data_IF_038498231299
#
_entry.id   IF_038498231299
#
_cell.length_a   1.000
_cell.length_b   1.000
_cell.length_c   1.000
_cell.angle_alpha   90.00
_cell.angle_beta   90.00
_cell.angle_gamma   90.00
#
_symmetry.space_group_name_H-M   'P 1'
#
loop_
_entity.id
_entity.type
_entity.pdbx_description
1 polymer ?
#
# COMPACT_ATOMS: atom_id res chain seq x y z
N UNK A 1 -16.38 5.52 -6.06
CA UNK A 1 -16.81 6.50 -4.92
C UNK A 1 -18.12 6.53 -4.23
N UNK A 2 -18.40 6.74 -2.82
CA UNK A 2 -19.54 6.32 -2.10
C UNK A 2 -20.13 7.66 -1.47
N UNK A 3 -21.29 8.04 -1.61
CA UNK A 3 -21.93 9.62 -0.79
C UNK A 3 -21.86 9.22 0.66
N UNK A 4 -21.93 8.37 1.06
CA UNK A 4 -21.90 7.97 2.35
C UNK A 4 -20.41 7.72 2.71
N UNK A 5 -20.01 8.32 3.64
CA UNK A 5 -18.87 8.15 4.56
C UNK A 5 -17.87 9.27 3.20
N UNK A 6 -18.49 10.18 2.35
CA UNK A 6 -17.56 10.81 1.11
C UNK A 6 -15.96 9.74 0.86
N UNK A 7 -15.91 8.44 0.70
CA UNK A 7 -14.95 7.62 0.58
C UNK A 7 -14.90 6.73 -0.91
N UNK A 8 -13.26 6.28 -0.80
CA UNK A 8 -13.69 5.27 -2.44
C UNK A 8 -14.05 4.09 -1.56
N UNK A 9 -15.47 3.65 -2.76
CA UNK A 9 -16.04 2.80 -2.42
C UNK A 9 -15.54 0.97 -3.25
N UNK A 10 -15.09 1.57 -4.50
CA UNK A 10 -14.33 0.10 -5.32
C UNK A 10 -13.08 1.00 -6.44
N UNK A 11 -12.16 -0.22 -6.57
CA UNK A 11 -10.96 0.35 -6.86
C UNK A 11 -11.11 -0.85 -8.16
N UNK A 12 -10.91 -0.82 -8.89
CA UNK A 12 -10.68 -1.90 -10.80
C UNK A 12 -9.53 -1.18 -10.82
N UNK A 13 -8.27 -2.37 -11.14
CA UNK A 13 -6.98 -2.07 -12.05
C UNK A 13 -7.37 -2.58 -13.25
N UNK A 14 -7.10 -1.90 -14.28
CA UNK A 14 -7.52 -2.63 -16.04
C UNK A 14 -6.07 -3.10 -15.90
N UNK A 15 -6.71 -4.05 -17.32
CA UNK A 15 -5.25 -4.83 -17.83
C UNK A 15 -4.82 -5.25 -17.05
N UNK A 16 -5.36 -6.21 -16.40
CA UNK A 16 -4.81 -7.32 -15.33
C UNK A 16 -5.93 -8.18 -15.35
N UNK A 17 -5.42 -9.56 -15.68
CA UNK A 17 -6.10 -10.70 -15.52
C UNK A 17 -6.48 -10.81 -13.87
N UNK A 18 -7.07 -11.40 -13.58
CA UNK A 18 -7.51 -12.09 -12.11
C UNK A 18 -7.78 -13.55 -12.14
N UNK A 19 -7.50 -14.54 -11.38
CA UNK A 19 -7.62 -15.65 -11.17
C UNK A 19 -8.99 -16.55 -11.62
N UNK A 20 -9.69 -15.48 -12.29
CA UNK A 20 -10.57 -16.09 -12.78
C UNK A 20 -10.66 -15.77 -15.00
N UNK A 21 -9.58 -15.65 -14.89
CA UNK A 21 -9.62 -14.70 -16.40
C UNK A 21 -10.22 -13.23 -16.97
N UNK A 22 -11.14 -12.94 -15.77
CA UNK A 22 -10.95 -11.35 -15.99
C UNK A 22 -10.27 -10.26 -16.39
N UNK A 23 -10.59 -9.51 -17.48
CA UNK A 23 -9.40 -8.46 -17.87
C UNK A 23 -9.11 -7.99 -16.98
N UNK A 24 -9.60 -7.57 -16.16
CA UNK A 24 -9.76 -6.28 -14.83
C UNK A 24 -9.60 -6.92 -12.99
N UNK A 25 -9.12 -6.59 -12.35
CA UNK A 25 -8.51 -7.41 -10.95
C UNK A 25 -9.62 -6.09 -10.50
N UNK A 26 -10.06 -6.22 -9.54
CA UNK A 26 -10.60 -5.33 -8.57
C UNK A 26 -10.17 -5.70 -6.72
N UNK A 27 -9.61 -4.66 -6.69
CA UNK A 27 -9.03 -4.42 -5.29
C UNK A 27 -9.85 -4.70 -4.24
N UNK A 28 -11.11 -4.17 -3.95
CA UNK A 28 -12.23 -4.00 -3.16
C UNK A 28 -13.32 -3.62 -3.84
N UNK A 29 -14.59 -3.65 -3.23
CA UNK A 29 -15.65 -2.82 -3.12
C UNK A 29 -16.47 -3.31 -2.46
N UNK A 30 -17.56 -2.30 -1.98
CA UNK A 30 -18.32 -1.81 -1.55
C UNK A 30 -18.15 -2.80 0.17
N UNK A 31 -19.09 -3.16 0.93
CA UNK A 31 -18.33 -4.30 2.21
C UNK A 31 -16.65 -4.45 2.24
N UNK A 32 -16.15 -4.68 1.38
CA UNK A 32 -15.00 -5.21 1.40
C UNK A 32 -13.86 -4.41 1.93
N UNK A 33 -13.90 -3.06 1.96
CA UNK A 33 -13.47 -1.68 2.92
C UNK A 33 -14.28 -1.20 3.58
N UNK A 34 -13.59 -0.73 4.74
CA UNK A 34 -14.54 0.67 5.70
C UNK A 34 -13.56 1.72 5.53
N UNK A 35 -13.38 2.79 5.13
CA UNK A 35 -12.46 4.07 5.74
C UNK A 35 -13.75 5.19 5.93
N UNK A 36 -13.24 5.70 7.48
CA UNK A 36 -13.30 6.73 8.03
C UNK A 36 -12.42 7.46 8.25
N UNK A 37 -13.31 8.91 8.91
CA UNK A 37 -11.93 9.57 9.36
C UNK A 37 -12.68 10.11 10.90
N UNK A 38 -12.65 10.03 11.95
CA UNK A 38 -13.31 10.73 12.99
C UNK A 38 -12.20 12.20 13.90
N UNK A 39 -13.24 13.23 13.97
CA UNK A 39 -13.02 14.11 14.42
C UNK A 39 -13.37 14.58 15.45
N UNK A 40 -12.86 15.10 16.45
CA UNK A 40 -12.95 15.65 17.66
C UNK A 40 -13.83 16.85 17.29
N UNK A 41 -14.82 17.01 18.23
CA UNK A 41 -15.90 18.44 18.40
C UNK A 41 -16.16 18.75 19.92
N UNK A 42 -16.46 19.48 20.27
CA UNK A 42 -16.60 20.33 21.38
C UNK A 42 -17.42 19.55 22.38
N UNK A 43 -18.55 18.68 21.88
CA UNK A 43 -19.46 17.80 22.64
C UNK A 43 -18.92 16.46 22.69
N UNK A 44 -18.30 16.06 21.55
CA UNK A 44 -17.17 14.59 21.39
C UNK A 44 -16.93 13.97 20.40
N UNK A 45 -17.58 13.30 19.21
CA UNK A 45 -16.69 12.90 17.84
C UNK A 45 -17.88 12.40 17.04
N UNK A 46 -17.46 13.35 16.28
CA UNK A 46 -17.90 12.93 14.62
C UNK A 46 -17.19 12.20 13.96
N UNK A 47 -17.87 10.67 13.29
CA UNK A 47 -17.48 10.01 12.05
C UNK A 47 -18.09 10.07 10.71
N UNK A 48 -17.59 10.34 10.35
CA UNK A 48 -17.79 10.63 8.52
C UNK A 48 -18.78 9.23 8.22
N UNK A 49 -18.35 7.99 8.92
CA UNK A 49 -19.39 6.94 8.22
C UNK A 49 -21.05 7.30 8.76
N UNK A 50 -21.25 8.14 9.24
CA UNK A 50 -22.46 8.47 10.01
C UNK A 50 -22.95 9.47 9.01
N UNK A 51 -21.70 10.39 8.06
CA UNK A 51 -22.63 11.69 7.36
C UNK A 51 -22.95 11.10 5.94
N UNK A 52 -23.44 12.07 5.64
CA UNK A 52 -24.05 12.14 4.27
C UNK A 52 -23.28 13.10 3.56
N UNK A 53 -22.57 13.01 2.17
CA UNK A 53 -21.96 14.12 1.29
C UNK A 53 -22.76 14.47 0.01
N UNK A 54 -22.74 15.82 -0.32
CA UNK A 54 -23.27 16.00 -1.43
C UNK A 54 -21.80 16.31 -2.87
N UNK A 55 -21.97 15.45 -3.78
CA UNK A 55 -20.95 15.57 -4.68
C UNK A 55 -21.07 17.08 -5.27
N UNK A 56 -19.77 17.43 -5.39
CA UNK A 56 -19.60 18.88 -6.10
C UNK A 56 -18.34 18.72 -7.68
N UNK A 57 -18.09 20.11 -8.40
CA UNK A 57 -17.00 19.48 -9.03
C UNK A 57 -16.63 18.40 -9.45
N UNK A 58 -17.33 17.38 -10.12
CA UNK A 58 -17.53 16.30 -10.47
C UNK A 58 -17.01 16.49 -12.32
N UNK A 59 -15.12 16.40 -12.25
CA UNK A 59 -15.35 15.97 -13.73
C UNK A 59 -14.66 14.14 -13.31
N UNK A 60 -13.83 14.19 -14.90
CA UNK A 60 -13.26 13.32 -15.03
C UNK A 60 -12.47 12.54 -13.94
N UNK A 61 -11.90 13.24 -14.09
CA UNK A 61 -10.53 13.11 -12.72
C UNK A 61 -10.54 13.85 -11.46
N UNK A 62 -11.68 14.91 -11.05
CA UNK A 62 -12.02 15.57 -10.06
C UNK A 62 -13.33 14.97 -9.28
N UNK A 63 -13.48 15.41 -7.59
CA UNK A 63 -14.89 15.13 -7.67
C UNK A 63 -14.39 15.88 -5.79
N UNK A 64 -15.36 16.86 -5.59
CA UNK A 64 -15.40 17.25 -4.56
C UNK A 64 -16.63 17.30 -3.22
N UNK A 65 -16.81 16.09 -2.60
CA UNK A 65 -17.24 15.97 -1.44
C UNK A 65 -18.02 16.37 -0.27
N UNK A 66 -18.91 17.73 0.03
CA UNK A 66 -18.85 18.24 1.41
C UNK A 66 -20.65 17.58 1.66
N UNK A 67 -20.22 17.87 3.00
CA UNK A 67 -20.81 17.71 4.66
C UNK A 67 -20.92 19.31 4.79
N UNK A 68 -22.74 19.45 4.88
CA UNK A 68 -23.01 20.71 5.90
C UNK A 68 -23.53 20.46 6.71
N UNK A 69 -23.10 21.16 8.52
CA UNK A 69 -23.56 21.07 9.44
C UNK A 69 -24.60 22.28 9.59
N UNK A 70 -24.44 23.07 8.90
CA UNK A 70 -25.34 24.38 8.76
C UNK A 70 -24.65 25.33 8.02
N UNK A 71 -25.60 26.56 7.17
CA UNK A 71 -25.14 27.26 6.21
C UNK A 71 -23.60 27.94 6.55
N UNK A 72 -22.66 27.53 5.40
CA UNK A 72 -21.34 28.07 5.88
C UNK A 72 -20.38 27.60 6.56
N UNK A 73 -21.02 26.25 7.50
CA UNK A 73 -20.09 25.03 8.23
C UNK A 73 -20.04 23.89 7.45
N UNK A 74 -19.46 23.64 7.33
CA UNK A 74 -19.17 22.77 5.81
C UNK A 74 -17.46 21.44 5.86
N UNK A 75 -17.51 20.41 5.95
CA UNK A 75 -16.19 19.63 6.12
C UNK A 75 -16.23 19.10 4.31
N UNK A 76 -15.24 19.47 4.20
CA UNK A 76 -14.86 18.63 2.38
C UNK A 76 -13.79 17.83 2.39
N UNK A 77 -14.42 16.88 1.35
CA UNK A 77 -13.62 16.16 0.83
C UNK A 77 -13.48 15.98 -0.54
N UNK A 78 -11.98 16.09 -1.01
CA UNK A 78 -11.83 16.66 -2.37
C UNK A 78 -10.90 15.26 -2.69
N UNK A 79 -10.96 14.45 -4.23
CA UNK A 79 -10.25 13.37 -4.51
C UNK A 79 -10.26 14.29 -5.83
N UNK A 80 -8.91 13.72 -6.02
CA UNK A 80 -8.20 14.27 -7.83
C UNK A 80 -7.19 12.69 -8.54
N UNK A 81 -7.95 12.70 -9.11
CA UNK A 81 -7.16 11.25 -9.34
C UNK A 81 -5.64 12.07 -10.42
N UNK A 82 -4.50 11.15 -10.32
CA UNK A 82 -2.88 11.50 -10.65
C UNK A 82 -2.63 10.65 -11.45
N UNK A 83 -1.57 10.61 -11.59
CA UNK A 83 -0.84 9.37 -12.52
C UNK A 83 -0.39 8.48 -12.01
N UNK A 84 -0.26 7.62 -12.35
CA UNK A 84 0.41 6.09 -12.23
C UNK A 84 -0.17 5.33 -10.99
N UNK A 85 -1.51 5.59 -10.94
CA UNK A 85 -1.90 4.58 -9.97
C UNK A 85 -2.79 5.33 -8.58
N UNK A 86 -1.98 6.58 -8.47
CA UNK A 86 -2.13 7.98 -7.49
C UNK A 86 -3.87 8.75 -7.27
N UNK A 87 -4.30 8.65 -6.28
CA UNK A 87 -5.34 9.37 -6.10
C UNK A 87 -5.26 10.43 -4.58
N UNK A 88 -4.61 11.65 -5.30
CA UNK A 88 -4.68 12.67 -4.31
C UNK A 88 -6.10 13.12 -3.16
N UNK A 89 -5.65 13.23 -1.81
CA UNK A 89 -6.73 13.68 -1.41
C UNK A 89 -6.64 14.52 -0.26
N UNK A 90 -7.72 15.76 -0.45
CA UNK A 90 -7.48 16.49 0.92
C UNK A 90 -8.92 17.01 1.78
N UNK A 91 -8.14 16.94 3.04
CA UNK A 91 -9.78 17.12 3.67
C UNK A 91 -9.54 18.26 4.08
N UNK A 92 -10.91 19.20 4.27
CA UNK A 92 -10.64 20.73 4.80
C UNK A 92 -11.93 21.14 5.55
N UNK A 93 -12.26 21.66 7.04
CA UNK A 93 -13.15 22.30 7.12
C UNK A 93 -13.05 24.33 7.10
N UNK A 94 -14.80 24.37 6.87
CA UNK A 94 -14.79 25.85 6.62
C UNK A 94 -16.05 26.28 7.49
N UNK A 95 -15.79 27.12 8.35
CA UNK A 95 -16.79 27.90 9.11
C UNK A 95 -16.58 27.22 10.39
N UNK A 96 -16.54 25.69 10.73
CA UNK A 96 -16.71 24.39 11.37
C UNK A 96 -16.36 24.96 12.85
N UNK A 97 -15.34 25.96 13.02
CA UNK A 97 -14.74 27.02 14.75
C UNK A 97 -15.31 26.62 15.72
N UNK A 98 -16.67 26.55 15.54
CA UNK A 98 -18.01 26.42 16.80
C UNK A 98 -18.19 25.17 17.06
N UNK A 99 -17.94 23.77 16.20
CA UNK A 99 -18.54 22.69 16.11
C UNK A 99 -17.58 22.14 16.46
N UNK A 100 -15.68 21.95 15.81
CA UNK A 100 -15.03 21.15 16.01
C UNK A 100 -14.64 21.97 17.67
N UNK A 101 -13.68 20.75 17.99
CA UNK A 101 -12.53 21.07 18.78
C UNK A 101 -11.55 21.94 18.73
N UNK A 102 -10.99 23.17 19.10
CA UNK A 102 -9.83 24.07 18.23
C UNK A 102 -8.62 23.74 19.34
N UNK A 103 -8.39 23.04 20.26
CA UNK A 103 -7.41 22.35 20.80
C UNK A 103 -7.21 20.90 20.55
N UNK A 104 -8.20 20.39 19.30
CA UNK A 104 -7.31 19.00 18.86
C UNK A 104 -6.85 19.61 17.46
N UNK A 105 -5.83 19.10 17.34
CA UNK A 105 -5.85 19.32 16.03
C UNK A 105 -5.22 17.93 15.00
N UNK A 106 -5.83 17.15 15.31
CA UNK A 106 -5.22 15.42 14.72
C UNK A 106 -6.72 15.01 14.03
N UNK A 107 -6.79 14.05 12.84
CA UNK A 107 -7.87 13.31 12.96
C UNK A 107 -7.60 11.59 13.15
N UNK A 108 -8.72 10.95 13.36
CA UNK A 108 -8.46 9.84 13.64
C UNK A 108 -8.98 9.21 12.23
N UNK A 109 -7.92 8.28 12.03
CA UNK A 109 -8.61 7.68 10.53
C UNK A 109 -8.32 6.17 10.88
N UNK A 110 -9.95 5.31 10.50
CA UNK A 110 -10.11 4.18 10.85
C UNK A 110 -9.64 3.21 9.48
N UNK A 111 -9.13 2.55 8.65
CA UNK A 111 -8.96 2.22 7.36
C UNK A 111 -9.06 0.57 7.81
N UNK A 112 -9.84 -0.49 7.18
CA UNK A 112 -10.19 -1.47 7.17
C UNK A 112 -10.39 -1.96 5.83
N UNK A 113 -9.60 -3.61 5.49
CA UNK A 113 -9.78 -3.97 3.99
C UNK A 113 -9.69 -5.71 3.97
N UNK A 114 -11.06 -6.01 3.40
CA UNK A 114 -10.56 -7.67 2.87
C UNK A 114 -9.63 -8.18 1.73
N UNK A 115 -8.54 -8.34 1.75
CA UNK A 115 -7.75 -8.12 0.35
C UNK A 115 -7.95 -9.41 -0.19
N UNK A 116 -8.69 -9.23 -1.02
CA UNK A 116 -8.89 -10.41 -2.38
C UNK A 116 -7.89 -11.38 -2.82
N UNK A 117 -8.60 -12.29 -2.94
CA UNK A 117 -7.61 -13.77 -3.66
C UNK A 117 -7.40 -12.87 -5.17
N UNK A 118 -6.12 -12.85 -5.85
CA UNK A 118 -5.93 -12.78 -7.44
C UNK A 118 -5.61 -14.08 -7.90
N UNK A 119 -4.96 -14.64 -7.36
CA UNK A 119 -4.60 -16.00 -7.63
C UNK A 119 -5.22 -17.36 -7.43
N UNK A 120 -4.72 -18.22 -8.30
CA UNK A 120 -5.65 -19.80 -8.26
C UNK A 120 -4.77 -20.23 -7.04
N UNK A 121 -3.44 -19.91 -6.69
CA UNK A 121 -2.51 -20.50 -5.70
C UNK A 121 -2.93 -20.02 -4.50
N UNK A 122 -3.88 -19.90 -3.56
CA UNK A 122 -4.54 -19.33 -2.49
C UNK A 122 -2.90 -19.52 -1.36
N UNK A 123 -2.05 -20.85 -1.05
CA UNK A 123 -0.70 -20.74 -0.03
C UNK A 123 0.36 -19.82 -0.83
N UNK A 124 0.50 -20.02 -2.10
CA UNK A 124 1.35 -19.11 -2.72
C UNK A 124 1.32 -17.22 -2.40
N UNK A 125 -0.06 -17.27 -2.61
CA UNK A 125 -0.19 -15.85 -2.44
C UNK A 125 -0.33 -15.43 -1.11
N UNK A 126 -1.17 -16.08 -0.50
CA UNK A 126 -1.11 -15.61 0.99
C UNK A 126 -0.04 -15.51 1.57
N UNK A 127 1.03 -16.35 1.51
CA UNK A 127 2.64 -15.45 1.70
C UNK A 127 3.08 -14.39 1.84
N UNK A 128 2.51 -14.09 0.94
CA UNK A 128 3.22 -12.64 0.32
C UNK A 128 2.03 -11.58 0.54
N UNK A 129 1.33 -11.74 0.88
CA UNK A 129 0.13 -11.27 1.39
C UNK A 129 0.54 -10.53 2.92
N UNK A 130 0.80 -9.51 3.07
CA UNK A 130 0.77 -8.43 4.23
C UNK A 130 0.67 -7.18 4.44
N UNK A 131 0.50 -6.64 5.15
CA UNK A 131 0.11 -5.88 6.13
C UNK A 131 1.62 -4.66 6.61
N UNK A 132 2.18 -3.53 5.48
CA UNK A 132 3.64 -3.27 5.35
C UNK A 132 3.02 -1.80 5.62
N UNK A 133 4.18 -1.05 6.55
CA UNK A 133 4.08 -0.02 6.91
C UNK A 133 5.35 0.65 6.86
N UNK A 134 5.84 2.03 6.25
CA UNK A 134 7.03 3.29 6.56
C UNK A 134 7.44 3.55 7.32
N UNK A 135 8.15 3.29 8.52
CA UNK A 135 8.38 4.46 9.90
C UNK A 135 9.38 5.58 9.20
N UNK A 136 9.24 7.06 9.44
CA UNK A 136 9.63 8.29 9.23
C UNK A 136 11.15 7.77 9.50
N UNK A 137 11.59 7.51 10.74
CA UNK A 137 13.15 7.38 10.74
C UNK A 137 13.20 5.50 11.18
N UNK A 138 13.37 4.67 10.37
CA UNK A 138 13.40 3.44 10.29
C UNK A 138 13.36 2.76 9.05
N UNK A 139 12.45 3.08 7.74
CA UNK A 139 12.62 2.45 7.00
C UNK A 139 11.49 1.26 6.86
N UNK A 140 11.37 0.53 5.87
CA UNK A 140 10.12 -0.18 5.52
C UNK A 140 9.78 -1.53 6.58
N UNK A 141 8.72 -1.66 6.92
CA UNK A 141 8.60 -3.21 7.99
C UNK A 141 7.19 -3.78 7.32
N UNK A 142 6.72 -4.98 8.31
CA UNK A 142 5.86 -5.46 7.90
C UNK A 142 5.26 -6.43 9.23
N UNK A 143 3.74 -6.41 9.59
CA UNK A 143 3.63 -7.57 10.42
C UNK A 143 3.73 -8.74 9.49
N UNK A 144 4.67 -9.58 10.68
CA UNK A 144 4.63 -11.05 10.62
C UNK A 144 3.76 -12.14 9.28
N UNK A 145 4.16 -12.89 8.85
CA UNK A 145 3.43 -13.76 7.49
C UNK A 145 2.94 -14.85 8.05
N UNK A 146 2.90 -14.75 9.70
CA UNK A 146 2.21 -15.91 10.33
C UNK A 146 0.42 -16.40 9.91
N UNK A 147 0.30 -17.65 10.08
CA UNK A 147 -1.45 -17.86 9.87
C UNK A 147 -2.02 -17.15 11.45
N UNK A 148 -1.70 -16.96 12.12
CA UNK A 148 -2.48 -16.14 13.24
C UNK A 148 -2.79 -14.62 13.10
N UNK A 149 -3.72 -13.88 13.65
CA UNK A 149 -4.08 -12.72 14.06
C UNK A 149 -3.04 -12.14 15.03
N UNK A 150 -2.55 -10.68 14.30
CA UNK A 150 -1.54 -10.10 14.90
C UNK A 150 -2.44 -9.10 15.08
N UNK A 151 -2.08 -8.54 16.08
CA UNK A 151 -2.01 -7.07 16.62
C UNK A 151 -1.29 -6.45 17.38
N UNK A 152 -0.62 -5.25 16.47
CA UNK A 152 0.47 -4.59 17.15
C UNK A 152 0.43 -2.92 17.02
N UNK A 153 0.77 -2.73 18.02
CA UNK A 153 0.82 -0.70 18.22
C UNK A 153 1.97 -0.52 17.27
N UNK A 154 2.60 0.07 16.78
CA UNK A 154 3.46 0.77 16.25
C UNK A 154 3.98 2.14 16.79
N UNK A 155 4.68 2.27 17.89
CA UNK A 155 4.99 3.43 18.14
C UNK A 155 5.65 4.52 17.55
N UNK A 156 6.40 4.03 17.03
CA UNK A 156 7.01 5.13 15.79
C UNK A 156 6.45 6.18 15.23
N UNK A 157 6.57 6.99 14.59
CA UNK A 157 6.04 8.01 13.45
C UNK A 157 5.44 7.09 12.25
N UNK A 158 4.68 7.19 11.23
CA UNK A 158 4.35 6.39 10.10
C UNK A 158 4.22 7.08 8.89
N UNK A 159 5.03 7.30 7.81
CA UNK A 159 4.59 7.62 6.81
C UNK A 159 3.78 7.09 5.57
N UNK A 160 4.12 5.81 5.69
CA UNK A 160 2.90 5.30 4.73
C UNK A 160 2.59 3.40 5.56
N UNK A 161 0.75 3.21 5.58
CA UNK A 161 0.28 1.78 5.57
C UNK A 161 -0.03 1.05 3.72
N UNK A 162 0.39 -0.24 3.81
CA UNK A 162 -0.37 -0.23 2.69
C UNK A 162 -0.95 -1.75 3.18
N UNK A 163 -2.13 -2.18 2.57
CA UNK A 163 -2.52 -3.36 2.46
C UNK A 163 -2.13 -4.05 1.24
N UNK A 164 -1.53 -5.57 1.18
CA UNK A 164 -1.30 -5.84 -0.22
C UNK A 164 -1.22 -7.80 -0.35
N UNK A 165 -1.74 -7.72 -1.43
CA UNK A 165 -1.04 -9.05 -1.66
C UNK A 165 0.14 -9.28 -2.52
N UNK A 166 0.33 -10.04 -2.88
CA UNK A 166 1.26 -10.45 -4.30
C UNK A 166 1.65 -9.37 -4.92
N UNK A 167 0.97 -9.28 -5.66
CA UNK A 167 0.84 -8.23 -7.09
C UNK A 167 0.14 -6.91 -6.72
N UNK A 168 -0.74 -6.81 -5.86
CA UNK A 168 -1.46 -5.37 -5.90
C UNK A 168 -1.50 -5.00 -4.53
N UNK A 169 -1.05 -3.42 -3.92
CA UNK A 169 -1.51 -2.84 -3.17
C UNK A 169 -2.40 -1.80 -3.18
N UNK A 170 -3.37 -1.65 -1.86
CA UNK A 170 -3.81 -0.35 -1.66
C UNK A 170 -2.90 0.46 -0.38
N UNK A 171 -2.34 1.77 -0.79
CA UNK A 171 -1.43 2.17 -0.07
C UNK A 171 -1.48 3.56 0.61
N UNK A 172 -1.89 3.92 1.54
CA UNK A 172 -2.13 4.95 2.06
C UNK A 172 -1.14 5.66 2.54
N UNK A 173 -0.43 6.95 2.26
CA UNK A 173 0.33 8.07 2.40
C UNK A 173 -0.13 9.39 3.14
N UNK A 174 0.32 9.72 4.28
CA UNK A 174 0.27 10.96 4.70
C UNK A 174 1.39 12.11 4.56
N UNK A 175 0.83 13.34 4.01
CA UNK A 175 2.02 14.30 3.21
C UNK A 175 2.69 14.38 4.72
N UNK A 176 2.27 14.54 5.38
CA UNK A 176 3.02 15.19 6.93
C UNK A 176 3.76 13.51 7.51
N UNK A 177 2.70 12.74 8.59
CA UNK A 177 3.42 11.61 9.17
C UNK A 177 1.56 11.06 9.59
N UNK A 178 1.42 9.88 9.56
CA UNK A 178 0.65 9.52 10.91
C UNK A 178 1.34 9.68 12.19
N UNK A 179 0.97 9.69 12.84
CA UNK A 179 1.54 10.66 14.53
C UNK A 179 1.87 8.86 14.95
N UNK A 180 2.12 9.04 16.67
CA UNK A 180 2.89 7.24 17.01
C UNK A 180 1.61 7.15 17.41
N UNK A 181 1.67 5.60 17.74
CA UNK A 181 0.88 4.77 18.58
C UNK A 181 -0.68 4.54 17.42
N UNK A 182 0.07 4.50 16.52
CA UNK A 182 -0.53 3.70 15.71
C UNK A 182 -1.05 1.82 15.70
N UNK A 183 -1.97 1.71 15.48
CA UNK A 183 -2.51 0.26 15.91
C UNK A 183 -2.70 -0.57 14.34
N UNK A 184 -1.97 -1.69 13.80
CA UNK A 184 -1.82 -2.16 12.98
C UNK A 184 -2.46 -3.80 13.07
N UNK A 185 -3.47 -4.15 12.40
CA UNK A 185 -3.93 -5.80 12.53
C UNK A 185 -4.04 -6.18 11.16
N UNK A 186 -3.87 -7.59 11.60
CA UNK A 186 -3.73 -8.51 10.17
C UNK A 186 -4.39 -9.76 10.83
N UNK A 187 -5.41 -10.13 10.18
CA UNK A 187 -6.21 -11.43 10.21
C UNK A 187 -6.45 -12.10 9.19
N UNK A 188 -5.91 -13.47 9.06
CA UNK A 188 -5.82 -14.57 8.06
C UNK A 188 -7.25 -14.58 8.25
N UNK A 189 -7.54 -15.30 6.41
CA UNK A 189 -8.81 -16.25 6.24
C UNK A 189 -8.70 -17.27 5.68
N UNK A 190 -9.50 -17.93 5.72
CA UNK A 190 -10.08 -19.29 5.30
C UNK A 190 -9.73 -19.39 3.82
N UNK A 191 -9.03 -20.54 3.48
CA UNK A 191 -8.82 -20.74 2.11
C UNK A 191 -9.86 -21.21 1.56
N UNK A 192 -10.60 -20.70 0.94
CA UNK A 192 -12.32 -20.77 -0.30
C UNK A 192 -13.46 -19.66 0.16
N UNK A 193 -13.04 -18.76 0.87
CA UNK A 193 -13.65 -17.62 1.14
C UNK A 193 -13.76 -16.53 -0.31
N UNK A 194 -12.23 -16.62 -0.81
CA UNK A 194 -12.02 -15.33 -1.81
C UNK A 194 -11.05 -14.20 -1.65
N UNK A 195 -10.76 -14.33 -0.10
CA UNK A 195 -9.84 -13.69 0.65
C UNK A 195 -8.37 -14.30 1.22
N UNK A 196 -7.23 -13.29 1.09
CA UNK A 196 -6.35 -13.64 1.80
C UNK A 196 -6.02 -13.10 3.35
N UNK A 197 -6.20 -12.14 3.65
CA UNK A 197 -6.11 -11.67 4.94
C UNK A 197 -7.43 -10.14 4.84
N UNK A 198 -8.00 -9.78 6.18
CA UNK A 198 -8.19 -8.54 6.71
C UNK A 198 -7.11 -7.83 7.52
N UNK A 199 -6.94 -6.53 6.61
CA UNK A 199 -6.21 -5.74 7.72
C UNK A 199 -7.03 -4.67 8.08
N UNK A 200 -6.27 -4.20 9.11
CA UNK A 200 -6.99 -3.00 9.94
C UNK A 200 -5.75 -1.96 10.11
N UNK A 201 -6.46 -0.94 9.76
CA UNK A 201 -5.11 0.03 10.31
C UNK A 201 -5.90 1.31 11.13
N UNK A 202 -5.69 1.94 12.67
CA UNK A 202 -5.90 2.72 13.14
C UNK A 202 -4.64 3.85 13.06
N UNK A 203 -5.02 5.01 12.45
CA UNK A 203 -3.79 5.80 12.24
C UNK A 203 -4.84 7.39 12.98
N UNK A 204 -3.79 7.62 13.00
CA UNK A 204 -3.66 9.65 13.53
C UNK A 204 -2.89 10.71 12.64
N UNK A 205 -3.49 11.73 11.99
CA UNK A 205 -2.84 12.54 11.37
C UNK A 205 -2.96 13.88 11.59
N UNK A 206 -2.41 14.86 11.09
CA UNK A 206 -2.63 16.19 11.73
C UNK A 206 -3.74 16.79 10.37
N UNK A 207 -4.82 17.71 11.48
CA UNK A 207 -5.88 18.14 10.72
C UNK A 207 -5.97 19.72 11.30
N UNK A 208 -6.17 20.51 10.82
CA UNK A 208 -6.62 22.07 11.10
C UNK A 208 -8.17 21.88 11.29
N UNK A 209 -8.48 21.95 12.19
CA UNK A 209 -10.67 22.45 12.55
C UNK A 209 -10.43 23.66 12.07
N UNK A 210 -9.60 25.21 11.97
CA UNK A 210 -10.06 26.06 11.57
C UNK A 210 -10.16 26.01 9.98
N UNK A 211 -9.44 25.00 9.34
CA UNK A 211 -9.81 25.55 7.58
C UNK A 211 -8.39 25.94 7.23
N UNK A 212 -7.54 26.26 8.00
CA UNK A 212 -6.20 27.06 7.00
C UNK A 212 -5.72 26.49 6.46
N UNK A 213 -5.28 25.43 6.33
CA UNK A 213 -4.17 24.69 6.15
C UNK A 213 -5.24 22.58 5.58
N UNK A 214 -5.34 21.86 4.55
CA UNK A 214 -6.03 20.84 4.45
C UNK A 214 -5.64 19.81 4.78
N UNK A 215 -5.79 18.74 5.33
CA UNK A 215 -5.44 17.57 5.46
C UNK A 215 -4.51 16.91 4.08
N UNK A 216 -4.01 16.57 3.87
CA UNK A 216 -3.57 16.01 2.71
C UNK A 216 -3.29 14.41 2.93
N UNK A 217 -3.92 13.16 2.12
CA UNK A 217 -3.55 12.04 2.19
C UNK A 217 -3.20 11.41 0.66
N UNK A 218 -2.27 10.89 0.05
CA UNK A 218 -2.40 10.11 -1.00
C UNK A 218 -2.61 8.67 -0.93
N UNK A 219 -3.40 8.14 -1.96
CA UNK A 219 -3.68 6.82 -1.89
C UNK A 219 -2.59 5.83 -3.31
N UNK A 220 -2.41 5.23 -3.08
CA UNK A 220 -1.66 4.17 -3.98
C UNK A 220 -3.14 2.96 -4.25
N UNK A 221 -3.21 2.54 -5.30
CA UNK A 221 -4.19 1.94 -5.98
C UNK A 221 -3.27 1.44 -7.44
N UNK A 222 -2.54 0.08 -7.02
CA UNK A 222 -1.57 -0.57 -8.20
C UNK A 222 -1.49 -1.59 -7.88
N UNK A 223 -0.28 -2.19 -9.14
CA UNK A 223 0.48 -3.22 -8.94
C UNK A 223 1.78 -2.84 -8.24
N UNK A 224 2.53 -4.42 -7.28
CA UNK A 224 3.20 -3.94 -6.81
C UNK A 224 4.53 -4.19 -7.73
N UNK A 225 4.91 -2.62 -8.76
CA UNK A 225 6.02 -3.03 -9.93
C UNK A 225 6.81 -2.10 -9.35
N UNK A 226 8.43 -2.57 -9.32
CA UNK A 226 9.46 -2.13 -8.97
C UNK A 226 9.67 -1.13 -9.52
N UNK A 227 9.73 -0.74 -10.73
CA UNK A 227 9.38 0.29 -11.66
C UNK A 227 9.26 1.64 -11.43
N UNK A 228 8.11 1.27 -11.56
CA UNK A 228 6.74 1.86 -11.36
C UNK A 228 6.72 2.44 -10.18
N UNK A 229 6.82 1.93 -9.08
CA UNK A 229 6.86 2.61 -7.53
C UNK A 229 8.28 3.26 -7.43
N UNK A 230 9.49 3.41 -7.58
CA UNK A 230 10.92 4.00 -7.71
C UNK A 230 10.00 5.04 -8.94
N UNK A 231 9.43 5.55 -10.00
CA UNK A 231 8.87 6.03 -11.17
C UNK A 231 8.17 7.19 -10.85
N UNK A 232 7.46 6.62 -9.40
CA UNK A 232 6.14 7.44 -9.31
C UNK A 232 6.40 7.83 -7.94
N UNK A 233 7.54 7.45 -7.24
CA UNK A 233 7.93 8.12 -5.92
C UNK A 233 8.82 9.18 -6.39
N UNK A 234 10.01 9.33 -7.43
CA UNK A 234 10.23 10.17 -7.59
C UNK A 234 9.71 11.75 -8.77
N UNK A 235 8.91 11.20 -8.97
CA UNK A 235 7.65 12.16 -9.63
C UNK A 235 6.97 12.80 -8.90
N UNK A 236 6.57 12.17 -7.88
CA UNK A 236 5.39 12.98 -6.85
C UNK A 236 6.14 13.72 -5.55
N UNK A 237 7.08 14.00 -5.43
CA UNK A 237 7.69 15.04 -4.83
C UNK A 237 7.13 15.00 -3.63
N UNK A 238 7.66 13.84 -2.85
CA UNK A 238 6.75 13.75 -1.24
C UNK A 238 7.60 14.38 -0.02
N UNK A 239 8.81 15.31 -0.55
CA UNK A 239 9.77 15.52 -0.20
C UNK A 239 10.39 14.77 1.07
N UNK A 240 10.22 13.40 1.23
CA UNK A 240 10.81 12.13 1.99
C UNK A 240 11.17 11.20 1.15
N UNK A 241 11.81 10.23 1.33
CA UNK A 241 12.21 8.80 0.58
C UNK A 241 11.10 8.04 1.07
N UNK A 242 10.63 7.63 0.85
CA UNK A 242 9.17 6.51 1.41
C UNK A 242 9.51 5.19 0.74
N UNK A 243 10.65 4.82 -0.28
CA UNK A 243 11.22 3.46 0.07
C UNK A 243 9.70 2.72 -0.68
N UNK A 244 8.88 3.06 -1.37
CA UNK A 244 7.75 2.50 -2.24
C UNK A 244 8.00 1.22 -2.79
N UNK A 245 9.41 0.92 -3.65
CA UNK A 245 9.02 0.04 -3.98
C UNK A 245 9.90 -1.57 -3.39
N UNK A 246 9.87 -1.55 -2.00
CA UNK A 246 9.76 -2.13 -0.87
C UNK A 246 8.73 -3.01 -0.82
N UNK A 247 7.21 -2.38 -1.02
CA UNK A 247 6.70 -2.88 -1.51
C UNK A 247 6.55 -4.60 -2.64
N UNK A 248 7.48 -4.52 -3.24
CA UNK A 248 8.34 -5.29 -4.18
C UNK A 248 8.50 -6.48 -3.49
N UNK A 249 8.69 -7.74 -3.06
CA UNK A 249 9.16 -8.46 -2.38
C UNK A 249 10.46 -9.19 -3.23
N UNK A 250 11.71 -8.37 -2.85
CA UNK A 250 12.75 -9.39 -3.82
C UNK A 250 13.54 -9.64 -3.14
N UNK A 251 13.23 -10.82 -2.02
CA UNK A 251 13.93 -11.90 -0.85
C UNK A 251 14.51 -11.52 -0.43
N UNK A 252 15.34 -12.16 0.81
CA UNK A 252 16.26 -11.97 1.92
C UNK A 252 17.02 -11.05 1.79
N UNK A 253 17.27 -10.09 2.59
CA UNK A 253 18.68 -9.18 2.53
C UNK A 253 19.83 -9.20 1.40
N UNK A 254 20.40 -10.45 1.60
CA UNK A 254 21.68 -11.02 0.52
C UNK A 254 21.22 -10.85 -1.45
N UNK A 255 19.69 -11.19 -1.08
CA UNK A 255 19.10 -11.72 -2.50
C UNK A 255 18.18 -10.78 -2.67
N UNK A 256 17.92 -9.91 -2.04
CA UNK A 256 17.51 -8.29 -2.28
C UNK A 256 18.49 -7.62 -3.03
N UNK A 257 20.07 -7.26 -2.58
CA UNK A 257 21.19 -6.26 -3.06
C UNK A 257 21.33 -7.32 -4.61
N UNK A 258 21.27 -8.36 -4.70
CA UNK A 258 21.74 -8.98 -6.09
C UNK A 258 20.27 -8.79 -6.85
N UNK A 259 19.15 -9.20 -6.50
CA UNK A 259 18.16 -9.04 -7.22
C UNK A 259 18.04 -7.11 -7.44
N UNK A 260 18.31 -6.16 -6.80
CA UNK A 260 18.04 -4.74 -6.87
C UNK A 260 18.97 -4.17 -7.98
N UNK A 261 20.46 -4.69 -7.78
CA UNK A 261 21.12 -4.02 -8.48
C UNK A 261 21.95 -4.73 -9.83
N UNK A 262 21.60 -6.01 -9.98
CA UNK A 262 21.67 -6.94 -10.99
C UNK A 262 20.93 -7.73 -11.75
N UNK A 263 20.10 -7.97 -10.96
CA UNK A 263 19.07 -9.31 -11.51
C UNK A 263 17.79 -8.34 -12.52
N UNK A 264 17.52 -7.23 -12.17
CA UNK A 264 16.53 -6.66 -12.33
C UNK A 264 17.36 -5.19 -13.42
N UNK A 265 18.03 -5.23 -13.44
CA UNK A 265 19.22 -4.46 -14.53
C UNK A 265 19.24 -5.08 -16.04
N UNK A 266 19.66 -6.61 -15.49
CA UNK A 266 19.82 -7.66 -16.51
C UNK A 266 18.57 -7.99 -17.14
N UNK A 267 17.86 -8.14 -16.47
CA UNK A 267 16.39 -8.40 -17.09
C UNK A 267 15.84 -7.39 -17.75
N UNK A 268 15.72 -5.96 -17.56
CA UNK A 268 15.91 -5.02 -18.39
C UNK A 268 15.99 -4.83 -19.80
N UNK A 269 17.79 -4.99 -19.50
CA UNK A 269 17.95 -5.11 -20.63
C UNK A 269 18.08 -6.56 -21.99
N UNK A 270 17.94 -7.26 -20.62
CA UNK A 270 17.47 -8.29 -21.85
C UNK A 270 15.91 -8.31 -22.46
N UNK A 271 15.25 -7.96 -21.95
CA UNK A 271 13.58 -7.61 -22.21
C UNK A 271 13.74 -6.22 -23.46
N UNK A 272 14.48 -5.42 -23.28
CA UNK A 272 14.74 -4.19 -24.53
C UNK A 272 15.32 -4.82 -25.87
N UNK A 273 15.48 -6.14 -25.99
CA UNK A 273 15.79 -6.52 -27.15
C UNK A 273 14.36 -7.24 -27.83
N UNK A 274 13.78 -7.28 -27.28
CA UNK A 274 12.38 -7.51 -27.63
C UNK A 274 12.37 -9.44 -27.43
N UNK A 275 13.08 -9.72 -26.84
CA UNK A 275 13.13 -11.54 -26.65
C UNK A 275 11.48 -11.78 -25.62
N UNK A 276 11.28 -13.21 -26.12
CA UNK A 276 10.26 -13.84 -25.56
C UNK A 276 10.37 -13.73 -23.91
N UNK A 277 9.57 -13.96 -22.99
CA UNK A 277 10.23 -13.87 -21.56
C UNK A 277 10.63 -15.49 -21.32
N UNK A 278 10.37 -16.60 -21.88
CA UNK A 278 11.11 -18.25 -21.53
C UNK A 278 12.34 -17.69 -22.07
N UNK A 279 12.81 -16.87 -23.10
CA UNK A 279 14.09 -16.88 -23.07
C UNK A 279 15.28 -16.15 -22.79
N UNK A 280 14.16 -14.82 -21.93
CA UNK A 280 15.22 -13.76 -21.08
C UNK A 280 15.36 -14.80 -19.91
N UNK A 281 14.48 -15.91 -18.92
CA UNK A 281 14.39 -16.73 -18.04
C UNK A 281 15.64 -17.56 -18.58
N UNK A 282 16.18 -18.12 -19.12
CA UNK A 282 16.74 -19.02 -19.90
C UNK A 282 18.30 -18.57 -19.55
N UNK A 283 18.35 -16.99 -20.45
CA UNK A 283 19.64 -16.55 -20.51
C UNK A 283 19.89 -15.85 -19.50
N UNK A 284 19.10 -15.14 -18.30
CA UNK A 284 19.45 -15.29 -17.00
C UNK A 284 20.13 -16.32 -16.12
N UNK A 285 19.10 -17.41 -16.31
CA UNK A 285 19.79 -18.58 -15.21
C UNK A 285 20.96 -18.90 -16.20
N UNK A 286 20.97 -18.45 -17.31
CA UNK A 286 22.62 -19.77 -18.13
C UNK A 286 23.92 -18.14 -17.41
N UNK A 287 23.41 -16.91 -17.28
CA UNK A 287 24.08 -15.83 -16.52
C UNK A 287 24.65 -16.07 -15.05
N UNK A 288 23.60 -16.56 -14.39
CA UNK A 288 24.06 -16.73 -13.08
C UNK A 288 25.01 -18.06 -12.85
N UNK A 289 24.31 -19.17 -13.43
CA UNK A 289 25.02 -20.09 -13.45
C UNK A 289 26.38 -20.11 -13.80
N UNK A 290 27.31 -19.28 -14.56
CA UNK A 290 28.22 -18.96 -15.32
C UNK A 290 29.39 -18.59 -14.31
N UNK A 291 28.26 -17.34 -13.77
CA UNK A 291 29.24 -16.38 -12.58
C UNK A 291 29.41 -17.03 -11.22
N UNK A 292 28.43 -18.18 -10.39
CA UNK A 292 28.66 -19.30 -9.81
C UNK A 292 29.18 -20.12 -10.01
N UNK A 293 29.76 -21.14 -11.37
CA UNK A 293 30.25 -21.84 -11.36
C UNK A 293 31.94 -21.88 -11.16
N UNK A 294 32.44 -21.04 -11.03
CA UNK A 294 34.02 -20.86 -10.16
C UNK A 294 33.73 -21.23 -8.53
N UNK A 295 32.93 -20.52 -8.16
CA UNK A 295 32.92 -21.09 -6.49
C UNK A 295 32.12 -22.04 -6.26
N UNK A 296 30.96 -22.68 -7.34
CA UNK A 296 30.45 -24.37 -6.67
C UNK A 296 31.95 -25.16 -7.46
N UNK A 297 32.50 -25.01 -8.30
CA UNK A 297 33.60 -25.66 -8.56
C UNK A 297 34.49 -25.72 -7.50
N UNK A 298 34.75 -25.12 -6.64
CA UNK A 298 35.48 -25.00 -5.59
C UNK A 298 35.35 -26.02 -4.49
N UNK A 299 33.95 -25.54 -4.01
CA UNK A 299 33.03 -26.39 -3.29
C UNK A 299 33.29 -27.70 -3.48
N UNK A 300 32.60 -27.79 -4.71
CA UNK A 300 32.76 -29.80 -5.43
C UNK A 300 34.00 -30.30 -4.71
N UNK A 301 35.49 -29.60 -5.58
CA UNK A 301 36.74 -29.73 -5.30
C UNK A 301 37.02 -29.96 -3.64
N UNK A 302 36.19 -29.23 -2.81
CA UNK A 302 36.93 -29.22 -1.14
C UNK A 302 36.30 -30.76 -0.98
N UNK A 303 35.11 -30.53 -1.02
CA UNK A 303 34.15 -31.65 -0.80
C UNK A 303 34.78 -32.97 -1.58
N UNK A 304 35.30 -32.94 -2.72
CA UNK A 304 35.42 -34.16 -2.85
C UNK A 304 37.08 -34.90 -1.90
N UNK A 305 38.28 -33.59 -1.96
CA UNK A 305 39.76 -33.70 -1.58
C UNK A 305 38.58 -34.70 0.24
N UNK A 306 37.95 -33.67 0.89
CA UNK A 306 37.76 -34.42 1.97
C UNK A 306 37.29 -35.76 2.45
N UNK A 307 36.48 -36.48 1.13
CA UNK A 307 36.07 -37.78 1.02
C UNK A 307 37.20 -38.74 1.16
N UNK A 308 38.26 -38.12 0.48
CA UNK A 308 39.44 -38.94 -0.09
C UNK A 308 40.56 -38.64 1.82
N UNK A 309 40.27 -37.88 2.25
CA UNK A 309 41.08 -37.90 3.62
C UNK A 309 40.11 -38.38 4.93
N UNK A 310 38.92 -38.79 4.57
CA UNK A 310 37.95 -39.58 5.60
C UNK A 310 38.44 -40.81 5.38
N UNK A 311 39.41 -41.62 6.43
CA UNK A 311 39.64 -42.99 6.46
C UNK A 311 38.38 -44.04 6.98
#
# INVERSE_FOLDING_TARGET
>A
LNTKGGVVDKVVINNFADRNGNKNVTLFQGKDQNLNYTFATKDGYISTADLFFTPSEVTDTTVTFTAEAAAGKTLTIKYVLGNEYMLHTSISATGMAGILNPSVNTVDINWQQRCAQQEKGFTFENRYATLTYHKSKGGTDYLSETSEKIDEVIEDKIDWVAFKNQFFSAVMIAKTDFGTNNTLTSIPQEKGTGYLKQYKARLKTTFDPTGAQPTQLDFYYGPNDFRLLQQMESQSNFGKDLELERLVYLGWPLFRVINRWFTIYVFDWLTGFGFNMGVVLILITLLLKGITFPLVKKSYLSSAKMRVLKP
#
